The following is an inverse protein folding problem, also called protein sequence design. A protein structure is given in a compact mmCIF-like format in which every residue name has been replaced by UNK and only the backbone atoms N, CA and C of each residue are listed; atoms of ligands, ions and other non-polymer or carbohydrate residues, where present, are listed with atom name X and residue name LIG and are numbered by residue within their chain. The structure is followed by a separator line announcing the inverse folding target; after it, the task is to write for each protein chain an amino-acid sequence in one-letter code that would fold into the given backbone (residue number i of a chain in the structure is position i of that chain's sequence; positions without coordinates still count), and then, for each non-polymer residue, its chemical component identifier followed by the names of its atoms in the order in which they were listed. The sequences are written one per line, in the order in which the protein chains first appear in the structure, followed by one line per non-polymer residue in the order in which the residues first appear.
data_IF_268454933033
#
_entry.id   IF_268454933033
#
_cell.length_a   1.000
_cell.length_b   1.000
_cell.length_c   1.000
_cell.angle_alpha   90.00
_cell.angle_beta   90.00
_cell.angle_gamma   90.00
#
_symmetry.space_group_name_H-M   'P 1'
#
loop_
_entity.id
_entity.type
_entity.pdbx_description
1 polymer ?
#
# COMPACT_ATOMS: atom_id res chain seq x y z
N UNK A 1 -29.28 8.86 -10.47
CA UNK A 1 -28.76 9.39 -11.95
C UNK A 1 -27.75 8.70 -12.53
N UNK A 2 -27.51 8.66 -14.15
CA UNK A 2 -26.70 7.71 -14.63
C UNK A 2 -25.82 8.73 -14.94
N UNK A 3 -24.45 8.37 -14.41
CA UNK A 3 -23.17 9.18 -14.78
C UNK A 3 -22.87 9.40 -16.51
N UNK A 4 -22.88 9.97 -17.07
CA UNK A 4 -22.51 10.55 -17.99
C UNK A 4 -21.27 10.44 -18.01
N UNK A 5 -20.65 9.95 -19.43
CA UNK A 5 -19.20 9.78 -19.86
C UNK A 5 -18.19 11.18 -19.64
N UNK A 6 -18.70 12.17 -19.75
CA UNK A 6 -18.45 13.64 -19.45
C UNK A 6 -18.24 13.93 -17.63
N UNK A 7 -18.81 13.00 -16.92
CA UNK A 7 -18.80 12.90 -15.35
C UNK A 7 -17.68 12.05 -15.02
N UNK A 8 -17.26 10.84 -16.10
CA UNK A 8 -16.03 9.97 -15.98
C UNK A 8 -15.07 10.48 -16.41
N UNK A 9 -14.86 11.69 -17.28
CA UNK A 9 -13.88 12.54 -17.44
C UNK A 9 -13.38 13.67 -16.56
N UNK A 10 -14.32 13.99 -15.82
CA UNK A 10 -14.25 14.83 -14.80
C UNK A 10 -13.62 14.14 -13.59
N UNK A 11 -13.92 13.05 -13.48
CA UNK A 11 -13.51 12.37 -12.06
C UNK A 11 -11.52 11.88 -12.40
N UNK A 12 -11.39 11.64 -13.45
CA UNK A 12 -10.27 11.48 -13.92
C UNK A 12 -9.47 12.25 -13.93
N UNK A 13 -9.69 13.44 -13.97
CA UNK A 13 -8.99 14.77 -13.93
C UNK A 13 -8.71 15.13 -12.79
N UNK A 14 -9.78 15.43 -11.92
CA UNK A 14 -9.67 15.28 -10.15
C UNK A 14 -8.78 14.60 -9.63
N UNK A 15 -9.09 13.30 -9.76
CA UNK A 15 -8.09 12.63 -9.56
C UNK A 15 -6.08 12.93 -9.44
N UNK A 16 -6.21 13.61 -10.66
CA UNK A 16 -4.75 13.66 -11.07
C UNK A 16 -4.05 14.87 -10.07
N UNK A 17 -3.09 14.62 -9.62
CA UNK A 17 -2.22 15.47 -8.90
C UNK A 17 -1.72 16.35 -9.35
N UNK A 18 -1.93 18.10 -8.68
CA UNK A 18 -1.78 19.05 -9.38
C UNK A 18 0.14 18.91 -9.86
N UNK A 19 0.69 18.27 -9.77
CA UNK A 19 1.86 18.16 -10.53
C UNK A 19 1.53 17.22 -12.07
N UNK A 20 1.02 16.66 -11.49
CA UNK A 20 0.28 15.31 -13.20
C UNK A 20 -0.45 15.98 -13.76
N UNK A 21 -1.81 16.81 -13.37
CA UNK A 21 -1.96 18.05 -13.88
C UNK A 21 -1.57 18.80 -14.55
N UNK A 22 -0.22 19.22 -13.99
CA UNK A 22 0.41 20.33 -14.49
C UNK A 22 1.21 20.01 -16.12
N UNK A 23 1.76 18.65 -15.76
CA UNK A 23 2.32 17.55 -16.47
C UNK A 23 1.44 17.02 -17.87
N UNK A 24 0.00 17.05 -17.68
CA UNK A 24 -1.41 16.16 -18.05
C UNK A 24 -1.31 17.78 -19.18
N UNK A 25 -1.70 19.14 -18.76
CA UNK A 25 -1.90 19.95 -19.06
C UNK A 25 -0.73 20.42 -20.35
N UNK A 26 0.41 20.26 -19.87
CA UNK A 26 1.85 20.33 -20.89
C UNK A 26 1.82 19.11 -22.37
N UNK A 27 1.24 18.15 -21.92
CA UNK A 27 1.12 17.01 -22.59
C UNK A 27 0.12 17.16 -23.69
N UNK A 28 -0.78 17.22 -23.71
CA UNK A 28 -1.98 17.89 -23.98
C UNK A 28 -1.85 18.64 -24.81
N UNK A 29 -0.88 19.57 -24.53
CA UNK A 29 -0.27 21.13 -25.61
C UNK A 29 0.76 20.33 -26.66
N UNK A 30 0.81 19.09 -26.61
CA UNK A 30 2.19 18.65 -27.33
C UNK A 30 1.60 17.23 -28.19
N UNK A 31 0.61 16.79 -27.79
CA UNK A 31 -0.04 15.06 -28.02
C UNK A 31 -0.76 15.47 -29.45
N UNK A 32 0.02 15.17 -30.76
CA UNK A 32 -0.67 14.67 -31.86
C UNK A 32 -1.87 14.87 -31.92
N UNK A 33 -2.37 15.56 -32.44
CA UNK A 33 -4.24 15.57 -32.70
C UNK A 33 -4.13 15.01 -34.10
N UNK A 34 -5.06 14.26 -34.61
CA UNK A 34 -6.08 13.84 -35.56
C UNK A 34 -6.39 15.21 -36.41
N UNK A 35 -6.22 15.01 -37.84
CA UNK A 35 -5.89 15.81 -38.84
C UNK A 35 -6.94 17.29 -38.92
N UNK A 36 -8.27 16.48 -38.43
CA UNK A 36 -9.18 17.72 -38.24
C UNK A 36 -9.49 18.73 -37.12
N UNK A 37 -8.47 18.46 -36.30
CA UNK A 37 -8.93 19.08 -34.85
C UNK A 37 -8.03 20.26 -34.34
N UNK A 38 -8.67 21.55 -34.28
CA UNK A 38 -7.56 22.43 -33.85
C UNK A 38 -7.31 22.35 -32.26
N UNK A 39 -6.16 23.16 -32.45
CA UNK A 39 -5.34 22.93 -30.62
C UNK A 39 -6.43 24.04 -29.88
N UNK A 40 -6.93 23.34 -28.68
CA UNK A 40 -7.06 24.61 -27.41
C UNK A 40 -6.07 25.93 -26.97
N UNK A 41 -6.08 27.04 -27.23
CA UNK A 41 -5.26 28.07 -26.74
C UNK A 41 -4.82 27.73 -25.38
N UNK A 42 -3.22 28.21 -25.54
CA UNK A 42 -2.20 27.53 -24.11
C UNK A 42 -2.98 28.12 -23.30
N UNK A 43 -3.39 29.82 -23.32
CA UNK A 43 -3.56 30.36 -22.18
C UNK A 43 -5.16 29.94 -21.29
N UNK A 44 -5.80 29.55 -21.75
CA UNK A 44 -6.88 28.45 -21.43
C UNK A 44 -7.01 27.39 -21.08
N UNK A 45 -5.58 26.89 -21.18
CA UNK A 45 -5.17 25.29 -20.90
C UNK A 45 -4.48 25.82 -19.52
N UNK A 46 -3.46 26.39 -19.33
CA UNK A 46 -2.86 26.78 -18.14
C UNK A 46 -3.48 26.95 -17.26
N UNK A 47 -4.48 27.80 -17.68
CA UNK A 47 -5.06 28.60 -16.28
C UNK A 47 -6.43 27.94 -15.95
N UNK A 48 -6.67 26.31 -16.34
CA UNK A 48 -7.88 25.83 -16.60
C UNK A 48 -7.72 24.90 -14.65
N UNK A 49 -8.93 25.13 -14.30
CA UNK A 49 -8.63 23.53 -12.83
C UNK A 49 -9.77 22.37 -13.95
N UNK A 50 -9.54 21.63 -12.79
CA UNK A 50 -10.18 20.26 -13.47
C UNK A 50 -11.38 20.24 -14.27
N UNK A 51 -12.31 20.84 -13.71
CA UNK A 51 -13.82 20.92 -13.65
C UNK A 51 -13.58 22.14 -14.93
N UNK A 52 -13.10 22.67 -15.45
CA UNK A 52 -12.93 23.73 -16.60
C UNK A 52 -12.09 22.99 -17.49
N UNK A 53 -11.24 22.11 -17.67
CA UNK A 53 -10.61 21.72 -18.08
C UNK A 53 -11.12 20.68 -18.85
N UNK A 54 -12.11 20.11 -18.07
CA UNK A 54 -13.31 18.54 -18.40
C UNK A 54 -14.27 19.00 -19.51
N UNK A 55 -15.06 20.23 -19.18
CA UNK A 55 -16.48 20.46 -19.95
C UNK A 55 -15.24 21.47 -21.28
N UNK A 56 -14.02 21.97 -21.19
CA UNK A 56 -13.40 22.65 -22.58
C UNK A 56 -12.77 21.99 -23.43
N UNK A 57 -12.60 20.12 -23.38
CA UNK A 57 -12.45 19.69 -23.41
C UNK A 57 -13.45 18.55 -24.33
N UNK A 58 -14.61 18.39 -23.61
CA UNK A 58 -15.65 18.10 -24.57
C UNK A 58 -15.95 18.83 -25.29
N UNK A 59 -16.51 19.87 -24.91
CA UNK A 59 -17.06 21.05 -25.75
C UNK A 59 -15.99 21.49 -26.93
N UNK A 60 -14.63 21.36 -26.68
CA UNK A 60 -13.76 21.53 -28.43
C UNK A 60 -13.70 20.63 -29.06
N UNK A 61 -13.75 19.13 -28.47
CA UNK A 61 -13.48 17.90 -28.94
C UNK A 61 -14.45 16.97 -29.64
N UNK A 62 -15.95 17.02 -28.64
CA UNK A 62 -16.46 16.22 -28.38
C UNK A 62 -15.98 15.54 -27.46
N UNK A 63 -17.16 14.27 -27.02
CA UNK A 63 -17.16 13.73 -25.68
C UNK A 63 -16.39 12.39 -26.22
N UNK A 64 -16.23 11.73 -27.42
CA UNK A 64 -15.71 10.19 -28.05
C UNK A 64 -14.39 10.93 -28.15
N UNK A 65 -13.99 11.80 -28.61
CA UNK A 65 -12.72 12.16 -29.22
C UNK A 65 -11.69 12.91 -27.39
N UNK A 66 -12.59 13.41 -27.05
CA UNK A 66 -12.16 14.00 -25.84
C UNK A 66 -11.74 12.56 -24.83
N UNK A 67 -12.79 11.55 -24.90
CA UNK A 67 -11.73 10.69 -23.86
C UNK A 67 -10.74 10.18 -24.26
N UNK A 68 -10.51 9.37 -25.98
CA UNK A 68 -9.45 8.98 -26.70
C UNK A 68 -7.85 9.94 -26.01
N UNK A 69 -7.99 10.89 -26.40
CA UNK A 69 -7.26 11.97 -26.13
C UNK A 69 -6.55 12.25 -24.63
N UNK A 70 -7.66 11.98 -23.83
CA UNK A 70 -7.25 11.85 -22.30
C UNK A 70 -6.87 10.54 -21.65
N UNK A 71 -7.42 9.40 -22.50
CA UNK A 71 -6.67 8.06 -22.38
C UNK A 71 -5.37 8.14 -22.84
N UNK A 72 -5.03 8.73 -24.35
CA UNK A 72 -3.66 9.06 -24.61
C UNK A 72 -2.84 9.69 -24.03
N UNK A 73 -3.27 10.97 -23.49
CA UNK A 73 -2.18 11.46 -22.49
C UNK A 73 -2.47 10.88 -21.13
N UNK A 74 -2.95 10.40 -20.03
CA UNK A 74 -2.67 9.40 -19.27
C UNK A 74 -1.71 8.78 -19.12
N UNK A 75 -2.07 8.16 -20.27
CA UNK A 75 -1.02 7.01 -20.64
C UNK A 75 0.63 7.76 -20.80
N UNK A 76 0.73 9.01 -21.50
CA UNK A 76 1.78 9.17 -21.55
C UNK A 76 2.73 10.61 -20.84
N UNK A 77 1.93 10.06 -19.43
CA UNK A 77 2.22 11.07 -18.42
C UNK A 77 2.68 9.54 -16.99
N UNK A 78 2.28 8.39 -17.79
CA UNK A 78 2.12 7.54 -16.54
C UNK A 78 1.21 6.79 -15.61
N UNK A 79 -0.13 7.24 -16.55
CA UNK A 79 -1.41 7.31 -15.16
C UNK A 79 -2.05 6.18 -15.78
N UNK A 80 -1.27 5.25 -15.98
CA UNK A 80 -1.72 4.25 -16.36
C UNK A 80 -2.90 3.24 -15.75
N UNK A 81 -3.25 3.83 -14.46
CA UNK A 81 -4.32 3.09 -13.20
C UNK A 81 -5.51 3.92 -13.86
N UNK A 82 -5.20 5.49 -13.80
CA UNK A 82 -6.66 5.86 -14.50
C UNK A 82 -7.13 5.82 -15.69
N UNK A 83 -6.03 5.72 -16.40
CA UNK A 83 -6.00 5.58 -18.08
C UNK A 83 -6.98 4.28 -18.10
N UNK A 84 -6.72 3.51 -17.29
CA UNK A 84 -7.40 1.81 -16.83
C UNK A 84 -8.79 2.41 -16.43
N UNK A 85 -9.02 2.80 -16.02
CA UNK A 85 -10.41 2.95 -15.10
C UNK A 85 -11.27 3.50 -15.84
N UNK A 86 -10.49 4.55 -16.94
CA UNK A 86 -11.44 5.17 -17.43
C UNK A 86 -11.90 4.58 -18.66
N UNK A 87 -11.10 3.37 -19.40
CA UNK A 87 -11.35 2.75 -20.23
C UNK A 87 -12.25 1.63 -19.98
N UNK A 88 -12.19 1.30 -19.18
CA UNK A 88 -13.68 0.36 -18.35
C UNK A 88 -14.93 0.89 -18.13
N UNK A 89 -14.88 2.16 -18.00
CA UNK A 89 -16.09 3.09 -17.56
C UNK A 89 -17.02 3.21 -19.00
N UNK A 90 -15.60 3.71 -20.24
CA UNK A 90 -16.49 4.04 -21.11
C UNK A 90 -17.05 2.68 -21.85
N UNK A 91 -16.58 1.38 -21.94
CA UNK A 91 -16.73 0.51 -22.49
C UNK A 91 -18.01 -0.59 -22.24
N UNK A 92 -19.29 -0.13 -21.62
CA UNK A 92 -20.28 -1.06 -20.81
C UNK A 92 -20.44 -1.98 -21.70
N UNK A 93 -20.42 -3.46 -22.03
CA UNK A 93 -20.71 -4.34 -22.57
C UNK A 93 -19.88 -5.90 -23.45
N UNK A 94 -19.08 -6.58 -22.15
CA UNK A 94 -19.72 -7.47 -22.80
C UNK A 94 -19.07 -8.46 -21.39
N UNK A 95 -19.41 -8.63 -20.47
CA UNK A 95 -19.23 -9.10 -19.07
C UNK A 95 -20.49 -10.38 -19.78
N UNK A 96 -20.11 -11.49 -20.24
CA UNK A 96 -21.75 -12.24 -19.79
C UNK A 96 -20.96 -12.68 -19.12
N UNK A 97 -21.80 -13.04 -17.62
CA UNK A 97 -21.64 -13.39 -16.58
C UNK A 97 -21.87 -15.08 -16.94
N UNK A 98 -20.49 -15.13 -16.94
CA UNK A 98 -20.72 -17.26 -16.92
C UNK A 98 -19.33 -17.58 -15.54
N UNK A 99 -19.95 -18.10 -14.50
CA UNK A 99 -18.79 -18.46 -13.65
C UNK A 99 -18.40 -19.28 -14.30
N UNK A 100 -16.95 -18.92 -14.40
CA UNK A 100 -15.99 -19.78 -14.93
C UNK A 100 -15.26 -20.01 -13.63
N UNK A 101 -15.50 -21.50 -13.77
CA UNK A 101 -14.46 -22.60 -12.18
C UNK A 101 -12.98 -22.01 -12.89
N UNK A 102 -12.36 -22.05 -11.52
CA UNK A 102 -10.94 -21.28 -11.47
C UNK A 102 -10.21 -23.02 -12.16
N UNK A 103 -10.26 -24.07 -12.30
CA UNK A 103 -9.59 -25.12 -12.83
C UNK A 103 -9.69 -25.62 -14.20
N UNK A 104 -9.98 -25.21 -15.04
CA UNK A 104 -10.56 -25.26 -16.54
C UNK A 104 -9.92 -24.07 -17.82
N UNK A 105 -7.99 -23.98 -17.43
CA UNK A 105 -8.22 -22.79 -18.96
C UNK A 105 -6.74 -23.71 -19.59
N UNK A 106 -7.58 -24.67 -20.71
CA UNK A 106 -6.81 -24.47 -21.70
C UNK A 106 -7.74 -25.37 -22.76
N UNK A 107 -7.16 -24.53 -24.19
CA UNK A 107 -8.20 -24.89 -25.65
C UNK A 107 -9.29 -24.15 -25.91
N UNK A 108 -9.27 -22.82 -26.59
CA UNK A 108 -10.18 -22.99 -27.42
C UNK A 108 -10.17 -23.86 -28.81
N UNK A 109 -11.41 -24.27 -29.35
CA UNK A 109 -11.31 -25.18 -30.41
C UNK A 109 -12.61 -25.91 -30.39
N UNK A 110 -13.43 -25.63 -31.10
CA UNK A 110 -14.47 -26.51 -31.80
C UNK A 110 -15.63 -27.29 -30.80
N UNK A 111 -17.35 -27.00 -31.09
CA UNK A 111 -18.06 -27.73 -30.66
C UNK A 111 -18.63 -29.20 -30.61
N UNK A 112 -18.32 -29.74 -29.48
CA UNK A 112 -18.96 -30.94 -29.12
C UNK A 112 -18.98 -31.27 -28.02
N UNK A 113 -20.30 -31.83 -27.25
CA UNK A 113 -20.62 -32.06 -25.81
C UNK A 113 -19.34 -33.12 -25.62
N UNK A 114 -18.86 -32.40 -24.50
CA UNK A 114 -18.09 -33.55 -23.31
C UNK A 114 -17.98 -33.05 -21.89
N UNK A 115 -18.92 -33.99 -21.01
CA UNK A 115 -19.28 -33.56 -19.67
C UNK A 115 -17.83 -33.14 -18.85
N UNK A 116 -17.30 -32.25 -18.12
CA UNK A 116 -16.57 -32.62 -17.06
C UNK A 116 -16.93 -33.26 -16.01
N UNK A 117 -16.48 -34.48 -15.55
CA UNK A 117 -17.46 -35.04 -13.96
C UNK A 117 -15.94 -34.17 -13.12
N UNK A 118 -16.59 -33.64 -12.49
CA UNK A 118 -15.71 -33.40 -10.95
C UNK A 118 -16.16 -34.02 -10.29
N UNK A 119 -15.06 -34.79 -9.26
CA UNK A 119 -15.03 -34.96 -7.81
C UNK A 119 -13.92 -34.38 -6.80
N UNK A 120 -14.81 -33.16 -6.26
CA UNK A 120 -14.41 -32.50 -5.40
C UNK A 120 -15.46 -33.24 -3.63
N UNK A 121 -14.39 -33.95 -3.31
CA UNK A 121 -14.41 -33.89 -1.36
C UNK A 121 -13.49 -33.03 -0.88
N UNK A 122 -14.32 -31.84 -0.17
CA UNK A 122 -13.91 -30.60 0.61
C UNK A 122 -13.85 -31.07 2.13
N UNK A 123 -12.74 -32.12 2.80
CA UNK A 123 -12.76 -32.16 4.10
C UNK A 123 -12.32 -31.03 4.41
N UNK A 124 -12.39 -30.15 5.60
CA UNK A 124 -11.59 -28.88 5.99
C UNK A 124 -11.24 -29.92 7.69
N UNK A 125 -9.74 -29.97 7.81
CA UNK A 125 -9.71 -29.91 9.22
C UNK A 125 -9.21 -29.01 10.03
N UNK A 126 -10.28 -28.89 11.38
CA UNK A 126 -9.98 -28.00 12.55
C UNK A 126 -9.52 -28.97 13.46
N UNK A 127 -7.79 -28.39 14.14
CA UNK A 127 -7.31 -29.18 15.15
C UNK A 127 -7.31 -28.28 16.14
N UNK A 128 -7.80 -29.14 17.44
CA UNK A 128 -7.60 -28.60 18.99
C UNK A 128 -6.92 -29.78 19.18
N UNK A 129 -6.04 -30.58 20.37
CA UNK A 129 -5.21 -31.21 20.72
C UNK A 129 -6.06 -31.60 22.05
N UNK A 130 -5.76 -32.67 22.82
CA UNK A 130 -5.31 -33.81 22.11
C UNK A 130 -6.18 -34.67 23.76
N UNK A 131 -6.02 -36.38 23.39
CA UNK A 131 -5.52 -37.47 24.20
C UNK A 131 -6.85 -38.94 23.59
N UNK A 132 -5.96 -39.92 23.90
CA UNK A 132 -5.98 -41.33 24.17
C UNK A 132 -7.38 -41.99 23.07
N UNK A 133 -6.49 -42.87 22.46
CA UNK A 133 -7.26 -44.44 22.48
C UNK A 133 -7.22 -45.39 21.05
N UNK A 134 -6.85 -45.93 20.73
CA UNK A 134 -6.78 -46.79 19.49
C UNK A 134 -7.54 -47.05 18.50
N UNK A 135 -6.92 -47.23 17.36
CA UNK A 135 -8.10 -47.76 16.09
C UNK A 135 -9.23 -47.54 15.48
N UNK A 136 -9.10 -46.90 14.29
CA UNK A 136 -9.22 -47.69 13.02
C UNK A 136 -9.03 -46.07 11.78
N UNK A 137 -8.98 -46.62 10.92
CA UNK A 137 -8.62 -45.85 9.78
C UNK A 137 -9.76 -45.07 9.46
N UNK A 138 -9.97 -43.58 9.38
CA UNK A 138 -11.18 -42.62 9.12
C UNK A 138 -10.79 -42.43 7.53
N UNK A 139 -11.38 -43.48 6.78
CA UNK A 139 -11.41 -43.35 4.93
C UNK A 139 -12.97 -42.44 5.35
N UNK A 140 -12.78 -41.71 3.88
CA UNK A 140 -13.80 -40.58 3.81
C UNK A 140 -14.97 -41.75 3.42
N UNK A 141 -16.15 -41.19 3.81
CA UNK A 141 -17.40 -42.50 3.46
C UNK A 141 -17.88 -41.84 2.13
N UNK A 142 -17.34 -41.01 1.58
CA UNK A 142 -17.77 -40.86 0.08
C UNK A 142 -17.02 -41.59 -1.40
N UNK A 143 -15.96 -42.25 -0.79
CA UNK A 143 -15.53 -43.19 -2.18
C UNK A 143 -15.47 -44.10 -2.21
N UNK A 144 -16.49 -45.04 -1.51
CA UNK A 144 -16.90 -46.15 -1.67
C UNK A 144 -18.00 -46.71 -2.90
N UNK A 145 -18.37 -45.68 -3.56
CA UNK A 145 -19.46 -45.89 -4.49
C UNK A 145 -19.78 -45.79 -5.76
N UNK A 146 -18.01 -45.38 -6.30
CA UNK A 146 -17.83 -45.21 -8.08
C UNK A 146 -17.09 -46.26 -8.73
N UNK A 147 -17.65 -47.12 -8.47
CA UNK A 147 -17.11 -48.43 -9.21
C UNK A 147 -18.84 -48.84 -9.93
N UNK A 148 -18.68 -48.07 -11.52
CA UNK A 148 -19.42 -48.67 -12.22
C UNK A 148 -18.93 -50.10 -12.92
N UNK A 149 -19.98 -50.89 -12.75
CA UNK A 149 -19.84 -52.18 -13.89
C UNK A 149 -19.65 -53.41 -12.61
N UNK A 150 -20.63 -54.45 -12.55
CA UNK A 150 -20.95 -55.72 -12.12
C UNK A 150 -20.71 -56.32 -13.28
N UNK A 151 -19.40 -57.15 -13.04
CA UNK A 151 -19.10 -58.56 -13.50
C UNK A 151 -18.31 -59.43 -12.55
N UNK A 152 -18.81 -60.47 -12.73
CA UNK A 152 -19.17 -61.50 -12.03
C UNK A 152 -17.22 -62.01 -10.78
N UNK A 153 -16.91 -62.75 -10.26
CA UNK A 153 -15.74 -63.52 -10.16
C UNK A 153 -14.92 -62.90 -8.96
N UNK A 154 -14.32 -62.51 -8.14
CA UNK A 154 -13.35 -62.62 -7.58
C UNK A 154 -12.65 -64.19 -7.51
N UNK A 155 -11.95 -64.85 -8.23
CA UNK A 155 -11.40 -65.90 -8.85
C UNK A 155 -9.40 -65.69 -8.45
N UNK A 156 -9.09 -65.55 -7.54
CA UNK A 156 -8.00 -66.97 -7.11
C UNK A 156 -7.20 -66.04 -8.01
N UNK A 157 -5.52 -66.15 -7.18
CA UNK A 157 -4.41 -65.88 -8.08
C UNK A 157 -3.79 -67.78 -8.30
N UNK A 158 -3.84 -67.82 -9.79
CA UNK A 158 -3.16 -68.96 -10.27
C UNK A 158 -3.40 -68.66 -12.06
N UNK A 159 -2.21 -69.41 -12.30
CA UNK A 159 -1.02 -69.02 -13.28
C UNK A 159 -2.09 -68.86 -14.75
N UNK A 160 -2.00 -67.83 -15.65
CA UNK A 160 -2.52 -67.52 -16.95
C UNK A 160 -3.53 -68.84 -17.72
N UNK A 161 -4.64 -69.13 -17.11
CA UNK A 161 -5.56 -69.30 -17.88
C UNK A 161 -5.96 -68.37 -19.20
N UNK A 162 -5.84 -68.78 -20.62
CA UNK A 162 -6.16 -67.81 -21.72
C UNK A 162 -7.64 -67.15 -21.35
N UNK A 163 -8.05 -66.13 -21.19
CA UNK A 163 -9.68 -66.05 -21.56
C UNK A 163 -10.15 -66.50 -22.37
N UNK A 164 -11.67 -67.60 -21.86
CA UNK A 164 -12.31 -68.38 -22.39
C UNK A 164 -13.51 -67.55 -23.18
N UNK A 165 -14.20 -68.16 -24.21
CA UNK A 165 -15.41 -67.72 -25.38
C UNK A 165 -16.55 -68.45 -24.38
N UNK A 166 -17.45 -67.38 -23.38
CA UNK A 166 -18.88 -68.09 -22.73
C UNK A 166 -19.58 -68.52 -23.82
N UNK A 167 -19.38 -68.18 -25.28
CA UNK A 167 -20.44 -68.44 -26.67
C UNK A 167 -20.26 -69.48 -27.30
N UNK A 168 -18.97 -70.16 -27.18
CA UNK A 168 -18.48 -70.88 -27.82
C UNK A 168 -17.59 -72.12 -27.31
N UNK A 169 -17.98 -72.85 -26.38
CA UNK A 169 -17.86 -74.21 -25.50
C UNK A 169 -16.68 -73.85 -25.15
N UNK A 170 -16.03 -72.73 -24.31
CA UNK A 170 -14.68 -72.02 -23.75
C UNK A 170 -13.24 -72.15 -24.24
N UNK A 171 -14.14 -72.35 -25.65
CA UNK A 171 -12.54 -71.74 -26.23
C UNK A 171 -11.67 -70.43 -26.30
N UNK A 172 -10.93 -70.86 -26.41
CA UNK A 172 -9.12 -69.86 -26.10
C UNK A 172 -9.75 -68.52 -26.96
N UNK A 173 -10.23 -67.23 -26.16
CA UNK A 173 -10.12 -65.52 -26.93
C UNK A 173 -8.73 -65.73 -27.41
N UNK A 174 -7.89 -66.03 -28.52
CA UNK A 174 -6.61 -65.07 -29.13
C UNK A 174 -6.37 -64.65 -29.88
N UNK A 175 -7.63 -63.68 -30.15
CA UNK A 175 -7.90 -62.40 -31.13
C UNK A 175 -8.42 -61.19 -30.52
N UNK A 176 -7.63 -60.30 -30.78
CA UNK A 176 -8.57 -59.01 -30.69
C UNK A 176 -9.33 -58.16 -31.61
N UNK A 177 -10.54 -57.78 -31.83
CA UNK A 177 -11.22 -57.02 -32.40
C UNK A 177 -11.00 -55.17 -32.12
N UNK A 178 -10.08 -54.83 -33.29
CA UNK A 178 -10.20 -53.41 -32.75
C UNK A 178 -11.48 -52.58 -32.59
N UNK A 179 -12.34 -52.99 -33.38
CA UNK A 179 -13.53 -52.10 -33.74
C UNK A 179 -14.37 -52.16 -32.64
N UNK A 180 -14.53 -53.56 -31.62
CA UNK A 180 -15.21 -53.47 -30.87
C UNK A 180 -14.15 -53.45 -29.20
N UNK A 181 -12.98 -53.41 -29.53
CA UNK A 181 -12.04 -52.82 -28.20
C UNK A 181 -12.24 -54.71 -27.35
N UNK A 182 -12.55 -55.78 -27.73
CA UNK A 182 -12.58 -56.80 -27.11
C UNK A 182 -12.16 -58.07 -27.72
N UNK A 183 -11.89 -58.78 -26.66
CA UNK A 183 -11.10 -60.28 -27.34
C UNK A 183 -11.95 -61.27 -27.54
N UNK A 184 -12.02 -62.06 -28.19
CA UNK A 184 -12.58 -62.80 -29.39
C UNK A 184 -12.01 -64.53 -30.03
N UNK A 185 -12.72 -65.44 -29.61
CA UNK A 185 -12.18 -66.63 -30.34
C UNK A 185 -12.27 -66.59 -31.75
N UNK A 186 -11.87 -67.97 -31.88
CA UNK A 186 -11.76 -68.09 -33.43
C UNK A 186 -13.20 -68.05 -34.42
N UNK A 187 -14.51 -68.68 -33.85
CA UNK A 187 -15.44 -68.87 -34.15
C UNK A 187 -16.12 -67.38 -34.07
N UNK A 188 -16.14 -66.64 -32.76
CA UNK A 188 -16.19 -65.10 -33.40
C UNK A 188 -16.34 -64.78 -34.44
N UNK A 189 -14.72 -64.63 -35.09
CA UNK A 189 -14.45 -63.91 -35.85
C UNK A 189 -15.09 -64.08 -37.38
N UNK A 190 -15.65 -65.79 -37.19
CA UNK A 190 -16.05 -65.74 -38.29
C UNK A 190 -18.01 -65.64 -38.44
N UNK A 191 -18.32 -65.17 -36.97
CA UNK A 191 -19.55 -64.70 -36.78
C UNK A 191 -19.72 -63.55 -37.73
N UNK A 192 -20.98 -62.90 -38.20
CA UNK A 192 -21.73 -62.08 -38.71
C UNK A 192 -21.63 -60.27 -38.41
N UNK A 193 -21.02 -60.99 -36.63
CA UNK A 193 -20.96 -59.82 -35.91
C UNK A 193 -19.68 -59.25 -35.87
N UNK A 194 -18.54 -60.09 -36.35
CA UNK A 194 -17.36 -59.27 -36.63
C UNK A 194 -16.87 -59.91 -38.37
N UNK A 195 -17.48 -60.04 -38.59
CA UNK A 195 -17.66 -60.21 -40.34
C UNK A 195 -17.04 -58.27 -40.74
N UNK A 196 -15.89 -58.30 -41.62
CA UNK A 196 -15.23 -57.71 -41.79
C UNK A 196 -14.31 -56.38 -41.15
N UNK A 197 -14.41 -57.18 -39.52
CA UNK A 197 -13.85 -56.05 -38.44
C UNK A 197 -12.52 -56.27 -38.81
N UNK A 198 -11.07 -55.25 -38.12
CA UNK A 198 -10.06 -55.48 -38.22
C UNK A 198 -9.76 -56.38 -36.67
N UNK A 199 -9.36 -57.57 -36.80
CA UNK A 199 -9.05 -58.57 -35.79
C UNK A 199 -7.60 -59.05 -36.30
N UNK A 200 -6.77 -58.76 -35.43
CA UNK A 200 -5.58 -59.47 -34.88
C UNK A 200 -5.16 -60.51 -34.03
N UNK A 201 -4.11 -61.12 -33.78
CA UNK A 201 -3.68 -61.79 -32.53
C UNK A 201 -3.73 -61.30 -31.09
N UNK A 202 -4.01 -61.81 -30.25
CA UNK A 202 -3.54 -60.93 -29.04
C UNK A 202 -2.29 -60.66 -28.14
N UNK A 203 -1.22 -61.07 -29.02
CA UNK A 203 0.28 -60.51 -28.82
C UNK A 203 0.73 -59.28 -29.37
N UNK A 204 0.14 -59.67 -30.60
CA UNK A 204 0.62 -58.26 -32.05
C UNK A 204 0.02 -57.23 -31.65
N UNK A 205 -1.58 -57.02 -30.96
CA UNK A 205 -2.26 -56.27 -30.26
C UNK A 205 -1.86 -55.25 -29.29
N UNK A 206 -1.38 -56.59 -28.32
CA UNK A 206 -0.20 -56.26 -27.22
C UNK A 206 0.42 -55.48 -27.36
N UNK A 207 1.59 -55.61 -28.21
CA UNK A 207 3.08 -55.18 -28.39
C UNK A 207 2.81 -53.77 -28.65
N UNK A 208 1.68 -53.56 -29.89
CA UNK A 208 1.33 -51.89 -30.55
C UNK A 208 0.42 -51.34 -29.21
N UNK A 209 -0.05 -51.63 -28.37
CA UNK A 209 -0.66 -50.88 -27.30
C UNK A 209 0.34 -50.63 -26.18
N UNK A 210 1.15 -51.55 -25.69
CA UNK A 210 1.94 -51.10 -25.09
C UNK A 210 3.52 -50.16 -25.79
N UNK A 211 3.50 -50.15 -26.83
CA UNK A 211 4.22 -49.07 -27.61
C UNK A 211 3.86 -47.56 -27.11
N UNK A 212 2.48 -47.85 -27.87
CA UNK A 212 1.63 -46.47 -27.37
C UNK A 212 1.44 -46.29 -25.97
N UNK A 213 1.32 -46.88 -25.53
CA UNK A 213 1.01 -46.26 -24.25
C UNK A 213 2.74 -46.11 -23.88
N UNK A 214 3.47 -46.74 -24.02
CA UNK A 214 5.12 -45.99 -23.62
C UNK A 214 5.62 -45.14 -24.22
N UNK A 215 4.79 -44.74 -25.52
CA UNK A 215 4.73 -42.84 -25.67
C UNK A 215 4.52 -42.03 -24.98
N UNK A 216 3.10 -42.41 -25.07
CA UNK A 216 2.07 -41.38 -24.12
C UNK A 216 2.67 -40.97 -22.75
N UNK A 217 3.45 -42.14 -22.29
CA UNK A 217 3.97 -41.97 -20.55
C UNK A 217 4.86 -41.14 -20.55
N UNK A 218 5.99 -41.22 -21.81
CA UNK A 218 7.15 -40.53 -21.71
C UNK A 218 6.68 -38.99 -22.31
N UNK A 219 5.64 -38.76 -22.82
CA UNK A 219 5.26 -37.56 -23.37
C UNK A 219 4.40 -36.84 -22.04
N UNK A 220 3.65 -37.67 -21.04
CA UNK A 220 3.25 -37.05 -19.96
C UNK A 220 4.18 -36.83 -19.07
N UNK A 221 5.19 -37.64 -19.13
CA UNK A 221 6.65 -37.42 -18.31
C UNK A 221 7.78 -35.93 -18.45
N UNK A 222 7.94 -36.00 -19.94
CA UNK A 222 8.10 -34.73 -20.27
C UNK A 222 7.52 -33.52 -19.67
N UNK A 223 6.18 -33.40 -20.01
CA UNK A 223 4.80 -32.75 -19.65
C UNK A 223 5.49 -32.13 -17.92
N UNK A 224 5.17 -33.37 -17.74
CA UNK A 224 5.26 -33.17 -15.85
C UNK A 224 6.47 -32.13 -15.72
N UNK A 225 7.82 -32.66 -16.40
CA UNK A 225 9.25 -32.20 -16.15
C UNK A 225 8.96 -30.39 -16.42
N UNK A 226 8.27 -30.10 -17.63
CA UNK A 226 8.36 -28.65 -18.21
C UNK A 226 7.60 -27.97 -16.88
N UNK A 227 5.94 -28.91 -16.34
CA UNK A 227 4.99 -28.15 -15.69
C UNK A 227 6.45 -27.39 -13.78
N UNK A 228 7.21 -28.53 -13.74
CA UNK A 228 7.88 -28.72 -12.55
C UNK A 228 8.72 -27.18 -12.53
N UNK A 229 9.61 -27.08 -13.99
CA UNK A 229 10.32 -26.21 -14.40
C UNK A 229 9.61 -24.32 -14.56
N UNK A 230 8.62 -24.91 -15.10
CA UNK A 230 7.76 -23.63 -14.98
C UNK A 230 7.32 -22.99 -13.55
N UNK A 231 7.07 -23.74 -12.80
CA UNK A 231 6.34 -23.77 -11.29
C UNK A 231 7.75 -22.93 -10.89
N UNK A 232 8.91 -24.21 -10.59
CA UNK A 232 10.14 -23.02 -9.99
C UNK A 232 10.36 -21.37 -10.87
N UNK A 233 10.43 -21.51 -11.60
CA UNK A 233 10.56 -20.53 -12.45
C UNK A 233 9.60 -19.00 -11.98
N UNK A 234 8.18 -19.82 -11.83
CA UNK A 234 7.14 -18.71 -10.82
C UNK A 234 7.85 -18.35 -9.58
N UNK A 235 8.13 -19.59 -8.60
CA UNK A 235 8.33 -19.43 -7.37
C UNK A 235 9.74 -18.26 -7.42
N UNK A 236 10.66 -18.49 -8.27
CA UNK A 236 11.59 -17.48 -8.33
C UNK A 236 11.30 -16.38 -8.39
N UNK A 237 10.51 -15.96 -9.69
CA UNK A 237 10.16 -14.66 -9.79
C UNK A 237 9.29 -13.80 -8.63
N UNK A 238 8.81 -14.68 -8.05
CA UNK A 238 8.12 -14.10 -6.80
C UNK A 238 8.68 -14.07 -5.60
N UNK A 239 9.51 -14.56 -5.29
CA UNK A 239 10.86 -14.47 -4.56
C UNK A 239 11.25 -13.25 -4.75
N UNK A 240 11.84 -12.92 -6.04
CA UNK A 240 12.30 -11.80 -6.55
C UNK A 240 11.54 -10.39 -6.52
N UNK A 241 10.76 -10.94 -6.68
CA UNK A 241 9.81 -9.20 -6.41
C UNK A 241 9.52 -8.96 -5.10
N UNK A 242 9.15 -10.16 -4.01
CA UNK A 242 9.27 -9.96 -3.04
C UNK A 242 10.81 -9.17 -2.08
N UNK A 243 11.78 -9.59 -2.74
CA UNK A 243 12.54 -9.07 -2.55
C UNK A 243 13.02 -7.57 -2.71
N UNK A 244 13.05 -7.05 -3.52
CA UNK A 244 12.81 -6.03 -4.40
C UNK A 244 11.88 -5.07 -3.59
N UNK A 245 10.46 -5.48 -3.34
CA UNK A 245 9.81 -4.85 -2.58
C UNK A 245 10.18 -4.27 -1.28
N UNK A 246 10.64 -5.46 -0.29
CA UNK A 246 11.76 -5.06 1.09
C UNK A 246 12.70 -3.87 0.83
N UNK A 247 13.36 -4.46 -0.41
CA UNK A 247 14.45 -2.83 -0.47
C UNK A 247 14.02 -2.40 -0.71
N UNK A 248 12.44 -1.68 -1.39
CA UNK A 248 12.12 -0.19 -1.65
C UNK A 248 11.71 -0.11 0.17
N UNK A 249 11.13 -0.93 0.93
CA UNK A 249 10.83 -0.49 1.88
C UNK A 249 11.90 0.18 2.91
N UNK A 250 12.95 -0.67 2.82
CA UNK A 250 13.52 -0.46 3.72
C UNK A 250 14.68 0.72 3.28
N UNK A 251 14.62 1.20 2.00
CA UNK A 251 14.90 2.38 1.47
C UNK A 251 14.37 3.63 2.16
N UNK A 252 13.02 3.70 2.00
CA UNK A 252 11.62 4.34 2.18
C UNK A 252 12.22 4.80 3.71
N UNK A 253 12.04 3.41 4.45
CA UNK A 253 12.40 3.56 5.77
C UNK A 253 13.38 4.69 6.36
N UNK A 254 14.48 3.99 5.66
CA UNK A 254 16.08 4.65 5.71
C UNK A 254 16.09 6.22 5.46
N UNK A 255 15.28 6.29 4.57
CA UNK A 255 15.27 7.59 3.90
C UNK A 255 14.25 9.18 4.62
N UNK A 256 13.34 8.18 5.75
CA UNK A 256 12.36 8.43 6.53
C UNK A 256 13.40 9.02 8.15
N UNK A 257 14.03 8.38 8.03
CA UNK A 257 14.46 8.17 9.42
C UNK A 257 15.77 9.40 9.56
N UNK A 258 16.78 9.80 8.18
CA UNK A 258 17.25 10.27 8.14
C UNK A 258 16.96 11.82 8.39
N UNK A 259 15.73 12.07 7.49
CA UNK A 259 14.88 13.13 7.80
C UNK A 259 14.42 13.52 9.26
N UNK A 260 14.02 12.55 9.96
CA UNK A 260 13.27 12.81 11.46
C UNK A 260 14.78 13.12 12.36
N UNK A 261 15.41 12.49 12.41
CA UNK A 261 16.60 12.95 12.96
C UNK A 261 17.41 14.03 12.55
N UNK A 262 17.64 14.65 10.87
CA UNK A 262 17.65 15.87 10.76
C UNK A 262 16.78 16.63 11.26
N UNK A 263 15.68 16.87 11.32
CA UNK A 263 14.32 17.48 12.40
C UNK A 263 14.65 17.87 13.78
N UNK A 264 14.71 16.57 14.36
CA UNK A 264 15.07 16.21 15.70
C UNK A 264 16.08 17.11 16.16
N UNK A 265 17.51 17.13 15.34
CA UNK A 265 18.96 18.05 15.14
C UNK A 265 18.21 19.44 15.16
N UNK A 266 17.30 19.87 13.97
CA UNK A 266 17.26 20.94 13.92
C UNK A 266 16.40 22.03 15.02
N UNK A 267 15.74 21.12 15.45
CA UNK A 267 14.67 21.08 17.05
C UNK A 267 15.70 22.07 18.09
N UNK A 268 16.95 20.88 18.71
CA UNK A 268 17.43 20.76 19.68
C UNK A 268 18.44 22.28 19.88
N UNK A 269 18.94 23.01 18.18
CA UNK A 269 19.56 23.99 18.13
C UNK A 269 18.55 24.69 18.18
N UNK A 270 17.65 25.18 17.46
CA UNK A 270 16.44 26.61 18.01
C UNK A 270 16.29 26.24 19.81
N UNK A 271 16.07 24.88 20.22
CA UNK A 271 16.19 25.01 21.70
C UNK A 271 17.24 25.47 22.95
N UNK A 272 18.30 25.52 22.41
CA UNK A 272 19.33 25.76 22.59
C UNK A 272 19.53 27.15 22.93
N UNK A 273 19.56 27.72 21.49
CA UNK A 273 19.31 29.12 21.15
C UNK A 273 18.18 29.28 21.96
N UNK A 274 17.20 29.22 21.83
CA UNK A 274 15.86 29.91 22.53
C UNK A 274 16.77 30.19 24.34
N UNK A 275 17.11 28.89 25.13
CA UNK A 275 17.89 28.92 26.59
C UNK A 275 19.08 29.90 26.64
N UNK A 276 19.63 30.06 25.04
CA UNK A 276 20.54 30.88 25.94
C UNK A 276 20.52 32.39 25.36
N UNK A 277 19.38 32.99 24.89
CA UNK A 277 18.30 33.92 24.71
C UNK A 277 17.92 34.22 26.01
N UNK A 278 17.19 33.29 26.54
CA UNK A 278 16.71 33.45 27.91
C UNK A 278 17.83 33.61 29.05
N UNK A 279 18.64 33.13 29.24
CA UNK A 279 19.62 33.32 30.03
C UNK A 279 20.64 35.05 30.05
N UNK A 280 20.81 35.41 28.37
CA UNK A 280 20.95 36.56 28.22
C UNK A 280 19.75 37.53 29.29
N UNK A 281 18.94 37.64 28.43
CA UNK A 281 17.92 38.44 28.83
C UNK A 281 17.45 38.15 31.01
N UNK A 282 17.92 37.11 31.12
CA UNK A 282 17.76 36.82 32.74
C UNK A 282 19.35 37.96 33.08
N UNK A 283 20.42 37.62 32.70
CA UNK A 283 21.46 38.15 32.82
C UNK A 283 21.19 40.02 32.91
N UNK A 284 21.03 40.76 31.95
CA UNK A 284 20.30 41.78 31.65
C UNK A 284 19.25 42.27 33.04
N UNK A 285 18.34 41.63 32.97
CA UNK A 285 17.27 41.80 34.32
C UNK A 285 17.93 41.71 35.59
N UNK A 286 19.21 40.55 35.77
CA UNK A 286 19.38 40.57 37.20
C UNK A 286 20.67 41.92 37.17
N UNK A 287 21.34 42.12 36.08
CA UNK A 287 22.20 43.67 36.11
C UNK A 287 21.71 44.82 36.55
N UNK A 288 20.28 45.27 35.52
CA UNK A 288 19.75 46.43 36.31
C UNK A 288 19.14 45.95 37.67
N UNK A 289 18.40 44.88 37.65
CA UNK A 289 17.91 44.59 39.03
C UNK A 289 19.04 45.31 40.47
N UNK A 290 20.19 44.93 40.14
CA UNK A 290 21.25 45.18 41.26
C UNK A 290 21.34 46.70 41.03
N UNK A 291 21.20 47.43 39.67
CA UNK A 291 21.38 48.57 39.81
C UNK A 291 20.52 49.73 40.10
N UNK A 292 19.42 48.99 40.23
CA UNK A 292 18.23 49.46 41.07
C UNK A 292 17.80 49.97 42.11
N UNK A 293 18.66 48.99 42.63
CA UNK A 293 18.57 48.55 43.72
C UNK A 293 19.69 49.42 44.53
N UNK A 294 20.53 49.74 44.25
CA UNK A 294 21.31 50.11 44.36
C UNK A 294 21.28 51.85 44.55
N UNK A 295 19.95 52.13 43.61
CA UNK A 295 20.10 53.54 43.20
C UNK A 295 18.79 53.90 44.04
N UNK A 296 17.77 53.37 44.51
CA UNK A 296 16.88 53.24 45.70
C UNK A 296 17.62 52.96 46.71
N UNK A 297 18.36 52.45 47.30
CA UNK A 297 19.35 52.63 48.64
C UNK A 297 19.83 53.88 49.06
N UNK A 298 20.27 54.01 47.78
CA UNK A 298 21.24 55.60 48.07
C UNK A 298 20.11 56.60 48.32
N UNK A 299 18.85 56.51 47.35
CA UNK A 299 17.37 57.77 47.50
C UNK A 299 17.30 57.62 48.91
N UNK A 300 17.22 56.52 49.65
CA UNK A 300 16.42 56.07 50.90
C UNK A 300 17.65 56.90 52.05
N UNK A 301 19.01 56.22 52.17
CA UNK A 301 19.83 57.22 52.79
C UNK A 301 19.61 58.38 52.69
N UNK A 302 19.47 59.16 51.89
CA UNK A 302 19.43 60.43 51.24
C UNK A 302 17.83 61.24 52.04
N UNK A 303 17.33 60.41 51.98
CA UNK A 303 15.80 60.78 52.27
C UNK A 303 16.10 61.00 53.84
N UNK A 304 16.73 59.72 54.36
CA UNK A 304 16.72 59.43 55.62
C UNK A 304 17.80 60.66 56.53
N UNK A 305 18.65 61.03 55.81
CA UNK A 305 19.76 62.32 56.20
C UNK A 305 18.59 63.45 56.24
N UNK A 306 18.03 63.95 55.51
CA UNK A 306 17.19 64.98 55.22
C UNK A 306 15.88 64.96 56.33
N UNK A 307 15.19 64.04 56.28
CA UNK A 307 14.20 63.35 57.59
C UNK A 307 14.99 63.80 59.52
N UNK A 308 16.14 63.19 59.02
CA UNK A 308 16.83 63.64 60.39
C UNK A 308 17.13 64.80 60.70
N UNK A 309 17.67 65.67 59.75
CA UNK A 309 18.15 67.06 59.72
C UNK A 309 17.33 67.50 59.89
N UNK A 310 15.76 67.91 59.53
CA UNK A 310 14.74 68.49 59.63
C UNK A 310 14.08 68.11 61.06
N UNK A 311 14.27 67.44 61.49
CA UNK A 311 14.09 66.72 63.45
C UNK A 311 15.48 66.98 64.17
N UNK A 312 16.08 68.10 63.79
CA UNK A 312 17.05 68.21 64.64
C UNK A 312 17.01 70.26 65.47
N UNK A 313 17.16 70.44 66.27
CA UNK A 313 17.41 71.45 67.15
C UNK A 313 18.17 73.02 65.80
N UNK A 314 17.44 73.99 66.20
CA UNK A 314 18.24 74.98 64.98
C UNK A 314 20.07 75.39 64.63
N UNK A 315 20.75 75.11 65.84
CA UNK A 315 21.99 75.03 66.01
C UNK A 315 22.60 73.73 65.03
N UNK A 316 22.10 72.34 65.61
CA UNK A 316 22.66 71.57 65.21
C UNK A 316 22.54 71.19 63.61
N UNK A 317 21.28 71.54 62.82
CA UNK A 317 20.51 71.72 61.59
C UNK A 317 21.70 72.64 61.27
N UNK A 318 22.01 73.53 61.61
CA UNK A 318 22.23 74.96 60.54
C UNK A 318 23.98 73.78 60.42
N UNK A 319 24.83 72.70 60.96
CA UNK A 319 25.74 72.26 60.62
C UNK A 319 25.74 71.60 59.38
N UNK A 320 26.54 71.89 58.61
CA UNK A 320 26.80 71.27 57.18
C UNK A 320 25.66 70.95 56.10
N UNK A 321 24.85 71.81 56.53
CA UNK A 321 23.15 71.26 55.57
C UNK A 321 23.68 71.62 54.34
N UNK A 322 24.19 73.32 53.84
CA UNK A 322 24.55 73.30 52.66
C UNK A 322 25.17 72.58 51.58
N UNK A 323 25.85 71.19 52.63
CA UNK A 323 26.46 69.79 52.32
C UNK A 323 25.34 69.04 52.22
N UNK A 324 24.75 68.72 52.71
CA UNK A 324 23.31 68.19 52.84
C UNK A 324 22.73 68.13 51.31
N UNK A 325 22.16 69.78 51.36
CA UNK A 325 21.26 70.29 50.24
C UNK A 325 21.71 69.54 48.98
N UNK A 326 23.12 70.31 48.87
CA UNK A 326 23.88 70.30 47.50
C UNK A 326 23.92 68.87 47.21
N UNK A 327 24.04 67.73 47.95
CA UNK A 327 24.09 66.46 47.26
C UNK A 327 22.88 65.91 46.96
N UNK A 328 22.20 66.13 47.80
CA UNK A 328 20.52 65.83 47.17
C UNK A 328 19.86 66.49 46.11
N UNK A 329 20.61 67.87 46.08
CA UNK A 329 20.40 68.15 44.37
C UNK A 329 21.10 68.22 43.54
N UNK A 330 22.16 67.25 43.49
CA UNK A 330 23.03 66.33 42.85
C UNK A 330 22.63 65.12 42.59
N UNK A 331 21.89 64.65 43.25
CA UNK A 331 21.40 63.31 42.81
C UNK A 331 20.55 63.36 41.71
N UNK A 332 21.19 62.39 40.51
CA UNK A 332 20.23 62.55 38.94
C UNK A 332 18.94 61.19 39.41
N UNK A 333 18.27 61.40 38.40
CA UNK A 333 16.84 60.23 38.19
C UNK A 333 17.69 58.74 37.86
N UNK A 334 17.36 58.12 37.84
CA UNK A 334 17.63 56.85 37.64
C UNK A 334 17.39 56.28 36.32
N UNK A 335 18.13 56.44 34.81
CA UNK A 335 17.90 56.21 33.90
C UNK A 335 16.69 55.22 33.34
N UNK A 336 16.28 55.56 32.31
CA UNK A 336 14.63 54.63 32.10
C UNK A 336 15.72 53.25 31.49
N UNK A 337 15.11 52.41 32.06
CA UNK A 337 15.70 50.78 30.98
C UNK A 337 14.81 51.00 29.83
N UNK A 338 16.15 50.33 28.83
CA UNK A 338 16.21 50.28 27.43
C UNK A 338 16.28 49.10 27.21
N UNK A 339 15.98 48.45 26.56
CA UNK A 339 16.18 46.58 26.24
C UNK A 339 17.68 46.94 25.38
N UNK A 340 18.67 46.07 25.79
CA UNK A 340 19.75 46.27 25.10
C UNK A 340 19.65 45.97 23.57
N UNK A 341 20.69 46.93 22.61
CA UNK A 341 20.78 46.48 21.19
C UNK A 341 21.22 44.66 20.87
N UNK A 342 21.61 44.37 21.89
CA UNK A 342 22.01 42.45 21.71
C UNK A 342 20.66 42.06 21.98
N UNK A 343 20.06 42.23 22.90
CA UNK A 343 18.85 41.51 22.96
C UNK A 343 18.05 41.52 21.71
N UNK A 344 17.78 42.71 21.69
CA UNK A 344 16.75 43.51 20.33
C UNK A 344 17.43 42.81 19.12
N UNK A 345 19.00 42.36 18.91
CA UNK A 345 19.12 41.84 17.62
C UNK A 345 18.68 40.05 17.45
N UNK A 346 19.30 39.57 18.83
CA UNK A 346 18.73 38.11 18.87
C UNK A 346 17.39 37.93 19.10
N UNK A 347 16.26 38.51 19.09
CA UNK A 347 15.04 38.81 18.61
C UNK A 347 14.33 38.31 17.79
N UNK A 348 15.30 39.72 17.31
CA UNK A 348 14.47 39.80 15.61
C UNK A 348 15.42 38.65 14.64
N UNK A 349 16.62 38.16 15.10
CA UNK A 349 16.85 37.17 14.49
C UNK A 349 16.15 35.83 14.43
N UNK A 350 15.91 35.61 16.02
CA UNK A 350 14.82 34.65 16.10
C UNK A 350 13.41 34.23 15.53
N UNK A 351 12.69 35.60 15.30
CA UNK A 351 11.34 35.61 14.89
C UNK A 351 11.76 35.42 12.94
N UNK A 352 12.46 35.62 12.72
CA UNK A 352 13.43 35.71 11.09
C UNK A 352 13.38 34.07 10.86
N UNK A 353 14.72 33.58 11.71
CA UNK A 353 14.48 31.86 11.88
C UNK A 353 13.26 30.75 11.82
N UNK A 354 12.29 31.57 13.08
CA UNK A 354 11.28 30.59 13.36
C UNK A 354 10.06 31.22 11.94
N UNK A 355 10.23 31.60 11.51
CA UNK A 355 9.23 32.08 10.39
C UNK A 355 9.98 31.29 9.38
N UNK A 356 11.45 31.81 9.06
CA UNK A 356 11.57 30.74 7.90
C UNK A 356 11.42 29.03 7.83
N UNK A 357 11.85 28.41 9.14
CA UNK A 357 11.24 26.91 9.38
C UNK A 357 9.61 26.92 9.14
N UNK A 358 9.04 27.82 9.45
CA UNK A 358 7.64 27.34 9.58
C UNK A 358 6.98 27.50 8.23
N UNK A 359 7.49 28.51 7.33
CA UNK A 359 7.16 28.07 6.01
C UNK A 359 7.82 27.17 5.59
N UNK A 360 8.71 26.76 5.54
CA UNK A 360 9.44 25.22 5.10
C UNK A 360 8.44 23.96 5.66
N UNK A 361 8.49 23.77 7.18
CA UNK A 361 7.64 22.63 7.08
C UNK A 361 6.41 22.48 6.52
N UNK A 362 5.71 24.12 6.65
CA UNK A 362 3.92 24.06 5.61
C UNK A 362 4.40 23.64 4.71
N UNK A 363 5.48 24.28 3.19
CA UNK A 363 5.29 23.76 2.13
C UNK A 363 6.10 21.81 2.24
N UNK A 364 6.46 21.90 2.95
CA UNK A 364 7.28 20.09 3.12
C UNK A 364 5.58 19.36 3.29
N UNK A 365 4.83 19.56 4.49
CA UNK A 365 3.45 18.98 4.40
C UNK A 365 2.15 19.23 3.57
N UNK A 366 2.69 20.38 2.71
CA UNK A 366 1.88 20.69 1.77
C UNK A 366 1.78 19.60 0.57
N UNK A 367 2.99 19.66 0.38
CA UNK A 367 3.75 18.95 -1.07
C UNK A 367 3.76 17.61 -0.37
N UNK A 368 3.64 16.96 0.78
CA UNK A 368 3.73 15.18 1.28
C UNK A 368 1.96 14.98 1.49
N UNK A 369 1.33 15.48 1.93
CA UNK A 369 -0.41 15.76 1.74
C UNK A 369 -1.26 15.65 0.38
N UNK A 370 -0.60 16.26 -0.52
CA UNK A 370 -0.51 16.25 -1.57
C UNK A 370 -0.05 14.84 -2.54
N UNK A 371 0.82 14.17 -2.14
CA UNK A 371 1.31 13.33 -2.70
C UNK A 371 0.48 11.60 -1.93
N UNK A 372 -0.21 11.76 -1.46
CA UNK A 372 -0.67 10.55 0.29
C UNK A 372 -1.80 9.79 -0.09
N UNK A 373 -2.04 10.22 -1.41
CA UNK A 373 -3.39 9.30 -1.95
C UNK A 373 -2.42 7.98 -2.54
N UNK A 374 -2.62 7.04 -1.55
CA UNK A 374 -2.21 5.96 -2.15
C UNK A 374 -3.21 5.00 -1.42
N UNK A 375 -4.20 5.44 -1.94
CA UNK A 375 -5.42 4.52 -1.48
C UNK A 375 -5.93 3.47 -2.29
N UNK A 376 -4.93 2.31 -2.43
CA UNK A 376 -5.35 0.94 -2.71
C UNK A 376 -6.69 0.73 -2.51
N UNK A 377 -8.00 0.10 -2.97
CA UNK A 377 -9.31 -0.20 -2.92
C UNK A 377 -9.52 -1.02 -1.35
N UNK A 378 -9.90 -0.57 -0.99
CA UNK A 378 -9.84 -0.81 0.66
C UNK A 378 -10.61 -2.55 1.13
N UNK A 379 -9.50 -2.56 2.44
CA UNK A 379 -9.80 -3.41 3.28
C UNK A 379 -9.66 -2.79 4.70
N UNK A 380 -10.38 -2.34 5.52
CA UNK A 380 -10.10 -2.31 6.85
C UNK A 380 -9.71 -0.87 7.58
N UNK A 381 -10.30 -0.18 7.74
CA UNK A 381 -9.84 1.13 9.15
C UNK A 381 -8.78 0.99 9.33
N UNK A 382 -7.38 1.51 9.33
CA UNK A 382 -6.64 1.65 9.69
C UNK A 382 -6.24 3.47 9.85
N UNK A 383 -6.77 4.54 11.31
CA UNK A 383 -6.18 5.11 11.13
C UNK A 383 -4.64 5.85 10.79
N UNK A 384 -4.30 6.83 9.58
CA UNK A 384 -2.94 7.53 9.38
C UNK A 384 -2.27 7.90 11.22
N UNK A 385 -1.76 6.79 12.04
CA UNK A 385 -1.10 7.51 12.94
C UNK A 385 -0.09 8.01 12.42
N UNK A 386 0.60 9.14 12.45
CA UNK A 386 1.72 9.80 12.32
C UNK A 386 2.46 8.90 13.64
N UNK A 387 3.87 8.56 13.75
CA UNK A 387 4.55 8.09 15.27
C UNK A 387 4.77 9.67 15.72
N UNK A 388 4.03 9.73 16.48
CA UNK A 388 4.46 10.97 17.52
C UNK A 388 6.10 10.64 17.97
N UNK A 389 7.35 10.87 17.76
CA UNK A 389 8.25 11.20 18.02
C UNK A 389 8.06 11.42 20.06
N UNK A 390 8.08 10.49 20.74
CA UNK A 390 7.76 10.61 21.72
C UNK A 390 8.19 9.43 22.90
N UNK A 391 9.48 9.39 23.37
CA UNK A 391 9.47 8.71 24.28
C UNK A 391 10.54 7.25 24.11
N UNK A 392 11.64 7.37 24.67
CA UNK A 392 12.59 6.15 24.72
C UNK A 392 11.72 5.48 25.97
N UNK A 393 11.96 3.64 25.38
CA UNK A 393 11.84 2.55 26.51
C UNK A 393 11.30 1.34 25.29
N UNK A 394 12.34 0.56 25.13
CA UNK A 394 12.18 -0.28 24.76
C UNK A 394 10.75 -1.58 25.16
N UNK A 395 9.49 -1.87 24.12
CA UNK A 395 8.66 -2.63 24.41
C UNK A 395 8.88 -3.63 23.37
N UNK A 396 8.87 -4.82 24.18
CA UNK A 396 8.57 -6.07 23.67
C UNK A 396 7.23 -7.15 23.56
N UNK A 397 7.25 -7.56 22.54
CA UNK A 397 5.90 -7.54 22.05
C UNK A 397 4.88 -8.69 22.70
N UNK A 398 4.17 -8.14 23.99
CA UNK A 398 3.21 -9.33 24.66
C UNK A 398 2.74 -8.00 26.00
N UNK A 399 1.99 -7.35 25.71
CA UNK A 399 0.83 -6.70 26.40
C UNK A 399 0.11 -5.45 25.66
N UNK A 400 -1.62 -6.22 25.10
CA UNK A 400 -2.57 -5.51 24.92
C UNK A 400 -3.12 -5.76 26.35
N UNK A 401 -3.25 -4.23 27.24
CA UNK A 401 -3.90 -4.18 28.04
C UNK A 401 -4.61 -3.08 27.60
N UNK A 402 -6.10 -2.58 27.69
CA UNK A 402 -6.73 -2.00 27.73
C UNK A 402 -7.14 -1.26 28.75
N UNK A 403 -6.63 -0.09 29.17
CA UNK A 403 -6.51 0.61 30.63
C UNK A 403 -6.71 2.27 29.72
N UNK A 404 -8.30 2.56 29.79
CA UNK A 404 -9.13 3.12 29.74
C UNK A 404 -8.86 4.41 31.47
N UNK A 405 -8.24 5.95 31.21
CA UNK A 405 -7.81 6.86 31.99
C UNK A 405 -8.97 8.13 32.01
N UNK A 406 -9.71 7.78 32.71
CA UNK A 406 -11.25 8.80 32.69
C UNK A 406 -10.24 10.31 32.92
N UNK A 407 -10.67 11.48 31.72
CA UNK A 407 -11.19 12.73 31.55
C UNK A 407 -11.62 13.34 33.01
N UNK A 408 -11.19 13.96 34.14
CA UNK A 408 -11.75 15.09 35.00
C UNK A 408 -11.68 16.37 34.35
N UNK A 409 -12.60 17.18 34.82
CA UNK A 409 -12.22 18.65 34.19
C UNK A 409 -11.89 19.33 34.74
N UNK A 410 -10.63 20.46 34.64
CA UNK A 410 -10.61 21.36 35.34
C UNK A 410 -11.35 23.10 34.66
N UNK A 411 -12.07 23.37 35.00
CA UNK A 411 -12.86 24.56 34.63
C UNK A 411 -12.04 25.64 35.75
N UNK A 412 -12.25 26.90 34.95
CA UNK A 412 -11.38 28.29 35.39
C UNK A 412 -12.32 28.32 37.16
#
# INVERSE_FOLDING_TARGET
MVRTRSDHLLYSLEELLPYDFEKFKFKLQNTSLEKEHTRIPRGQLQTAEPVKLASLLVNHYGEEYAVQLILQVLRAINQHLLAEELHQLISPGRLQDKAVCPLCRAQEGDPAGGSCVHISCSCSAASGDPEASLSRSSSCPRCQDLLPGKSHGSRDLNPKSLPQCERHMKQAQLLFCEDHGELICLICRLSQEHRGHRVRPIEEAALEYKEQIQKQLDHLKELRKSGEEQRSQGDKKTVNSLKQAETQKQRIQYQLEQLCQFLEQQERLFVAWLEELGQTIGQVRETYGTQGTRDIALLDELIGELEAKQCQPEWELMKDIGVTLHRAKMVTVPELWATPPEVKEKIHLLYQKSEFVEKRVKHFLGRWAFRGSWAGPEQGGGVLVFPCCGDRGGCSPTDWGCSAFPLSPFSL
#
